data_IF_363378857555
#
_entry.id   IF_363378857555
#
_cell.length_a   1.000
_cell.length_b   1.000
_cell.length_c   1.000
_cell.angle_alpha   90.00
_cell.angle_beta   90.00
_cell.angle_gamma   90.00
#
_symmetry.space_group_name_H-M   'P 1'
#
loop_
_entity.id
_entity.type
_entity.pdbx_description
1 polymer ?
#
# COMPACT_ATOMS: atom_id res chain seq x y z
N UNK A 1 19.02 19.67 -10.96
CA UNK A 1 17.58 19.11 -11.80
C UNK A 1 16.98 18.20 -10.79
N UNK A 2 16.09 18.24 -9.86
CA UNK A 2 15.28 16.73 -9.55
C UNK A 2 14.81 15.97 -10.36
N UNK A 3 15.40 14.46 -10.34
CA UNK A 3 14.91 13.32 -11.49
C UNK A 3 13.63 12.74 -11.14
N UNK A 4 12.86 12.50 -12.13
CA UNK A 4 11.36 12.12 -11.82
C UNK A 4 11.31 10.67 -12.54
N UNK A 5 10.66 9.86 -11.72
CA UNK A 5 9.96 8.46 -12.24
C UNK A 5 9.15 8.25 -12.28
N UNK A 6 8.16 7.26 -13.25
CA UNK A 6 7.10 6.96 -12.93
C UNK A 6 6.44 5.42 -12.98
N UNK A 7 6.30 4.75 -12.92
CA UNK A 7 5.41 3.37 -12.82
C UNK A 7 4.24 2.94 -12.60
N UNK A 8 3.54 2.11 -13.04
CA UNK A 8 1.91 1.65 -12.72
C UNK A 8 1.87 0.06 -12.56
N UNK A 9 1.40 -0.42 -12.07
CA UNK A 9 1.22 -1.65 -11.66
C UNK A 9 -0.58 -2.03 -11.72
N UNK A 10 -1.05 -2.94 -12.22
CA UNK A 10 -2.43 -3.22 -12.62
C UNK A 10 -2.89 -4.66 -12.25
N UNK A 11 -3.31 -5.06 -11.20
CA UNK A 11 -3.80 -6.23 -10.68
C UNK A 11 -5.37 -6.56 -10.17
N UNK A 12 -5.54 -7.89 -10.49
CA UNK A 12 -6.92 -8.34 -10.19
C UNK A 12 -7.06 -8.78 -8.82
N UNK A 13 -7.90 -8.52 -7.96
CA UNK A 13 -8.16 -9.59 -6.86
C UNK A 13 -9.54 -10.35 -6.48
N UNK A 14 -9.68 -11.25 -6.52
CA UNK A 14 -10.56 -12.36 -6.41
C UNK A 14 -11.42 -11.60 -5.07
N UNK A 15 -11.50 -10.52 -4.68
CA UNK A 15 -12.48 -9.55 -3.44
C UNK A 15 -13.15 -8.63 -3.69
N UNK A 16 -13.95 -8.11 -3.26
CA UNK A 16 -14.89 -6.89 -3.54
C UNK A 16 -13.95 -5.63 -3.00
N UNK A 17 -14.55 -4.68 -3.66
CA UNK A 17 -13.55 -3.37 -3.62
C UNK A 17 -13.33 -2.86 -2.29
N UNK A 18 -14.83 -3.03 -1.45
CA UNK A 18 -14.75 -3.16 -0.04
C UNK A 18 -13.61 -3.63 0.95
N UNK A 19 -13.26 -4.40 0.71
CA UNK A 19 -12.16 -5.65 1.54
C UNK A 19 -10.89 -5.36 1.28
N UNK A 20 -10.39 -4.68 -0.43
CA UNK A 20 -9.10 -4.49 -0.88
C UNK A 20 -9.27 -3.10 0.00
N UNK A 21 -9.90 -2.19 -0.65
CA UNK A 21 -10.04 -0.49 0.53
C UNK A 21 -9.89 -0.78 1.78
N UNK A 22 -10.30 -2.23 2.35
CA UNK A 22 -10.11 -2.34 4.14
C UNK A 22 -8.77 -2.39 4.63
N UNK A 23 -8.22 -3.35 3.00
CA UNK A 23 -7.39 -3.59 2.90
C UNK A 23 -5.84 -2.86 3.45
N UNK A 24 -6.31 -1.42 2.84
CA UNK A 24 -5.10 -0.36 2.69
C UNK A 24 -5.21 0.30 3.73
N UNK A 25 -6.69 0.91 4.29
CA UNK A 25 -7.04 1.79 5.08
C UNK A 25 -6.96 1.52 6.87
N UNK A 26 -7.40 -0.13 6.98
CA UNK A 26 -7.27 -0.53 8.59
C UNK A 26 -5.83 -1.69 8.94
N UNK A 27 -5.20 -0.56 10.13
CA UNK A 27 -4.07 -1.00 10.40
C UNK A 27 -3.74 -2.31 10.51
N UNK A 28 -4.71 -3.34 11.40
CA UNK A 28 -4.63 -4.45 11.74
C UNK A 28 -4.77 -5.30 10.07
N UNK A 29 -5.18 -4.87 9.29
CA UNK A 29 -5.53 -5.44 7.74
C UNK A 29 -3.92 -5.05 7.51
N UNK A 30 -3.87 -3.83 6.90
CA UNK A 30 -2.17 -3.58 6.02
C UNK A 30 -1.25 -3.92 6.54
N UNK A 31 -0.86 -3.98 8.04
CA UNK A 31 -0.06 -5.09 8.89
C UNK A 31 0.07 -6.14 7.71
N UNK A 32 -0.87 -6.87 8.10
CA UNK A 32 -0.53 -8.03 7.05
C UNK A 32 0.21 -8.59 6.15
N UNK A 33 0.17 -7.45 5.48
CA UNK A 33 0.81 -7.61 3.75
C UNK A 33 1.79 -6.39 3.47
N UNK A 34 1.97 -5.12 4.50
CA UNK A 34 2.63 -4.22 3.60
C UNK A 34 4.16 -4.71 4.11
N UNK A 35 5.15 -4.33 3.59
CA UNK A 35 6.03 -4.64 3.51
C UNK A 35 6.80 -6.25 2.90
N UNK A 36 7.96 -6.10 2.51
CA UNK A 36 8.82 -7.28 2.22
C UNK A 36 8.86 -9.00 3.03
N UNK A 37 8.88 -9.91 2.61
CA UNK A 37 8.62 -10.96 3.17
C UNK A 37 9.77 -11.53 4.27
N UNK A 38 10.52 -10.68 4.33
CA UNK A 38 12.27 -11.00 4.98
C UNK A 38 11.46 -10.07 6.45
N UNK A 39 10.51 -9.19 6.19
CA UNK A 39 10.00 -8.44 7.27
C UNK A 39 9.06 -8.30 8.02
N UNK A 40 8.18 -8.23 9.14
CA UNK A 40 7.30 -8.23 10.04
C UNK A 40 6.70 -6.66 9.88
N UNK A 41 5.51 -6.55 9.78
CA UNK A 41 5.11 -5.30 10.32
C UNK A 41 4.10 -5.48 11.29
N UNK A 42 4.55 -5.12 12.57
CA UNK A 42 3.54 -5.36 13.95
C UNK A 42 2.19 -4.28 13.62
N UNK A 43 0.86 -4.90 13.68
CA UNK A 43 -0.20 -3.83 13.94
C UNK A 43 -0.17 -2.66 14.83
N UNK A 44 0.34 -2.67 15.74
CA UNK A 44 0.60 -1.70 16.99
C UNK A 44 1.69 -0.74 16.57
N UNK A 45 2.73 -0.71 15.52
CA UNK A 45 3.55 0.11 14.70
C UNK A 45 3.05 0.64 13.61
N UNK A 46 1.70 0.42 13.49
CA UNK A 46 0.83 1.11 12.02
C UNK A 46 0.26 2.29 12.30
N UNK A 47 -0.34 3.56 11.76
CA UNK A 47 -1.27 4.10 12.25
C UNK A 47 -1.47 4.65 10.60
N UNK A 48 -2.62 5.19 10.84
CA UNK A 48 -3.25 5.32 9.59
C UNK A 48 -4.31 6.24 10.00
N UNK A 49 -4.28 7.75 9.53
CA UNK A 49 -5.07 8.79 9.62
C UNK A 49 -5.88 8.49 8.55
N UNK A 50 -6.84 8.17 8.02
CA UNK A 50 -7.70 8.02 6.68
C UNK A 50 -8.41 9.31 6.51
N UNK A 51 -7.64 10.30 6.19
CA UNK A 51 -8.71 11.55 5.67
C UNK A 51 -7.53 12.48 4.89
N UNK A 52 -8.35 13.30 4.34
CA UNK A 52 -7.51 14.13 3.42
C UNK A 52 -6.17 15.15 4.57
N UNK A 53 -4.95 15.39 4.66
CA UNK A 53 -3.93 15.92 5.24
C UNK A 53 -3.92 14.72 6.42
N UNK A 54 -4.27 13.72 7.24
CA UNK A 54 -3.88 12.49 7.56
C UNK A 54 -2.85 11.78 7.43
N UNK A 55 -1.82 11.66 8.53
CA UNK A 55 -0.44 10.68 8.12
C UNK A 55 -0.48 9.74 8.18
N UNK A 56 0.02 8.82 7.85
CA UNK A 56 0.56 7.36 7.69
C UNK A 56 1.74 7.15 8.30
N UNK A 57 1.78 5.91 9.17
CA UNK A 57 3.19 5.87 9.69
C UNK A 57 3.28 4.20 9.69
N UNK A 58 4.29 3.09 8.99
CA UNK A 58 4.43 2.00 9.42
C UNK A 58 5.63 1.37 9.29
N UNK A 59 5.86 0.88 10.42
CA UNK A 59 7.18 0.54 11.03
C UNK A 59 7.31 -1.04 10.68
N UNK A 60 8.77 -1.49 9.66
CA UNK A 60 8.51 -2.70 9.49
C UNK A 60 10.04 -3.09 10.43
N UNK A 61 10.00 -4.44 11.08
CA UNK A 61 10.92 -5.31 12.23
C UNK A 61 11.32 -6.36 11.21
N UNK A 62 12.65 -6.03 10.71
CA UNK A 62 13.39 -7.01 10.42
C UNK A 62 14.35 -7.77 11.08
N UNK A 63 15.18 -8.85 10.71
CA UNK A 63 16.55 -9.59 12.17
C UNK A 63 16.97 -9.29 12.67
N UNK A 64 17.25 -9.36 13.96
CA UNK A 64 18.17 -8.95 14.82
C UNK A 64 17.39 -7.47 15.44
N UNK A 65 16.35 -7.13 14.78
CA UNK A 65 16.01 -5.63 15.39
C UNK A 65 16.03 -4.84 14.51
N UNK A 66 16.18 -5.24 13.59
CA UNK A 66 15.97 -3.53 12.61
C UNK A 66 15.12 -3.72 12.22
N UNK A 67 14.97 -1.90 12.45
CA UNK A 67 13.81 -1.23 11.89
C UNK A 67 13.69 -0.31 10.88
N UNK A 68 12.70 -0.54 9.78
CA UNK A 68 12.93 0.36 8.61
C UNK A 68 11.11 1.48 9.13
N UNK A 69 11.08 2.57 9.11
CA UNK A 69 9.61 3.42 9.03
C UNK A 69 9.57 4.53 8.01
N UNK A 70 8.41 3.66 7.24
CA UNK A 70 7.59 4.07 6.03
C UNK A 70 6.70 5.22 6.57
N UNK A 71 6.68 7.01 5.90
CA UNK A 71 5.37 7.40 5.71
C UNK A 71 5.03 8.34 5.24
N UNK A 72 4.50 8.89 5.48
CA UNK A 72 3.46 9.94 4.15
C UNK A 72 2.44 10.48 4.60
N UNK A 73 1.14 11.31 3.70
CA UNK A 73 0.38 12.12 4.15
C UNK A 73 -1.05 11.66 2.75
N UNK A 74 -2.04 11.15 3.44
CA UNK A 74 -2.99 11.21 2.85
C UNK A 74 -3.71 12.50 1.85
N UNK A 75 -3.57 12.43 0.02
CA UNK A 75 -3.73 13.73 -0.07
C UNK A 75 -5.73 13.67 -0.69
N UNK A 76 -5.74 12.16 -0.91
CA UNK A 76 -7.35 12.54 -1.53
C UNK A 76 -7.91 10.92 -0.85
N UNK A 77 -8.78 11.05 -0.05
CA UNK A 77 -9.69 9.56 0.13
C UNK A 77 -10.94 9.57 -0.14
N UNK A 78 -11.50 8.91 -1.16
CA UNK A 78 -12.67 8.55 -1.57
C UNK A 78 -12.86 7.31 -2.11
N UNK A 79 -13.13 6.37 -0.49
CA UNK A 79 -13.60 5.36 -0.67
C UNK A 79 -14.83 5.05 -1.07
N UNK A 80 -14.73 4.04 -1.54
CA UNK A 80 -14.09 2.82 -1.68
C UNK A 80 -13.23 1.98 -3.06
N UNK A 81 -13.16 3.33 -4.17
CA UNK A 81 -12.70 3.91 -5.23
C UNK A 81 -11.07 4.13 -5.40
N UNK A 82 -10.94 5.33 -4.43
CA UNK A 82 -9.77 6.01 -5.12
C UNK A 82 -9.29 6.21 -3.47
N UNK A 83 -7.85 6.20 -3.42
CA UNK A 83 -6.79 6.79 -2.47
C UNK A 83 -5.74 7.14 -3.14
N UNK A 84 -5.23 8.52 -3.06
CA UNK A 84 -4.10 9.42 -2.95
C UNK A 84 -3.29 9.71 -1.94
N UNK A 85 -1.88 8.95 -1.70
CA UNK A 85 -1.14 9.11 -0.55
C UNK A 85 0.54 9.75 -1.14
N UNK A 86 1.06 10.35 -0.14
CA UNK A 86 2.20 10.57 -0.66
C UNK A 86 3.73 9.64 0.06
N UNK A 87 4.45 8.98 -0.12
CA UNK A 87 5.48 8.40 0.85
C UNK A 87 7.04 9.48 0.87
N UNK A 88 7.08 9.62 2.11
CA UNK A 88 7.77 10.60 2.04
C UNK A 88 7.31 11.62 1.95
N UNK A 89 8.17 13.36 1.65
CA UNK A 89 7.18 14.55 1.41
C UNK A 89 7.54 14.88 -0.04
N UNK A 90 7.21 14.73 -1.43
CA UNK A 90 7.67 15.00 -2.79
C UNK A 90 7.63 16.41 -2.71
N UNK A 91 6.82 17.68 -1.84
CA UNK A 91 7.11 18.98 -2.08
C UNK A 91 8.42 19.39 -1.04
N UNK A 92 8.79 18.53 -0.55
CA UNK A 92 10.27 18.91 0.57
C UNK A 92 10.97 17.80 0.36
N UNK A 93 11.34 16.83 -0.79
CA UNK A 93 12.09 15.31 -0.11
C UNK A 93 12.78 14.84 0.80
N UNK A 94 14.28 16.22 0.78
CA UNK A 94 15.72 16.31 1.42
C UNK A 94 16.55 15.27 0.42
N UNK A 95 17.31 14.72 0.94
CA UNK A 95 18.24 13.74 0.62
C UNK A 95 17.59 12.99 -0.37
N UNK A 96 16.01 12.35 0.00
CA UNK A 96 15.67 10.95 -0.56
C UNK A 96 15.13 10.67 -1.44
N UNK A 97 14.35 9.80 -2.00
CA UNK A 97 13.10 9.89 -2.81
C UNK A 97 12.05 9.68 -1.95
N UNK A 98 11.12 10.71 -2.49
CA UNK A 98 9.52 10.51 -2.15
C UNK A 98 8.58 10.52 -3.54
N UNK A 99 7.39 10.17 -3.14
CA UNK A 99 6.28 9.90 -4.44
C UNK A 99 4.95 10.16 -3.59
N UNK A 100 4.05 9.90 -5.13
CA UNK A 100 2.97 10.46 -4.28
C UNK A 100 2.28 9.17 -5.59
N UNK A 101 1.26 8.19 -4.74
CA UNK A 101 1.07 7.37 -5.21
C UNK A 101 -0.68 7.47 -5.38
N UNK A 102 -0.76 7.00 -6.67
CA UNK A 102 -2.58 7.12 -7.03
C UNK A 102 -3.45 5.83 -6.51
N UNK A 103 -3.68 5.50 -6.18
CA UNK A 103 -4.89 4.20 -5.85
C UNK A 103 -6.58 4.34 -6.65
N UNK A 104 -6.59 3.77 -7.52
CA UNK A 104 -7.98 3.03 -7.96
C UNK A 104 -8.64 1.80 -7.79
N UNK A 105 -9.93 1.42 -7.32
CA UNK A 105 -9.98 -0.19 -7.32
C UNK A 105 -11.42 0.39 -7.94
N UNK A 106 -11.25 -0.72 -8.97
CA UNK A 106 -12.63 -0.79 -10.16
C UNK A 106 -13.39 -2.52 -9.99
N UNK A 107 -14.65 -2.31 -9.23
CA UNK A 107 -15.03 -3.60 -9.44
C UNK A 107 -15.61 -4.15 -10.07
N UNK A 108 -15.57 -5.54 -10.55
CA UNK A 108 -16.37 -6.36 -11.29
C UNK A 108 -16.57 -7.13 -10.85
N UNK A 109 -17.56 -8.14 -12.08
CA UNK A 109 -18.18 -9.77 -11.22
C UNK A 109 -17.34 -10.54 -10.92
N UNK A 110 -15.76 -10.19 -10.79
CA UNK A 110 -15.07 -11.67 -10.49
C UNK A 110 -14.37 -11.11 -9.36
N UNK A 111 -14.18 -9.36 -9.07
CA UNK A 111 -13.83 -9.28 -7.76
C UNK A 111 -13.30 -7.56 -8.29
N UNK A 112 -11.80 -7.19 -7.84
CA UNK A 112 -11.44 -5.86 -8.20
C UNK A 112 -10.24 -5.64 -8.79
N UNK A 113 -10.39 -4.48 -9.87
CA UNK A 113 -8.96 -4.59 -10.55
C UNK A 113 -8.20 -3.23 -9.83
N UNK A 114 -7.43 -3.35 -9.20
CA UNK A 114 -6.52 -1.95 -8.64
C UNK A 114 -5.78 -1.58 -9.69
N UNK A 115 -5.63 -0.30 -9.76
CA UNK A 115 -4.47 -0.03 -10.53
C UNK A 115 -3.74 1.24 -9.49
N UNK A 116 -2.70 0.53 -9.24
CA UNK A 116 -1.52 1.60 -8.67
C UNK A 116 -0.55 1.88 -9.47
N UNK A 117 -0.56 3.39 -9.07
CA UNK A 117 0.43 4.20 -9.65
C UNK A 117 1.52 5.30 -8.90
N UNK A 118 2.65 5.30 -9.32
CA UNK A 118 3.72 6.05 -8.43
C UNK A 118 4.68 6.86 -9.28
N UNK A 119 4.60 8.08 -9.06
CA UNK A 119 4.95 8.97 -9.71
C UNK A 119 6.13 9.76 -8.51
N UNK A 120 7.08 9.52 -8.48
CA UNK A 120 8.67 9.66 -7.36
C UNK A 120 9.11 10.66 -7.77
N UNK A 121 9.67 11.28 -6.95
CA UNK A 121 10.38 12.81 -7.48
C UNK A 121 11.91 12.63 -6.43
N UNK A 122 13.30 12.87 -6.62
CA UNK A 122 14.47 12.40 -6.84
C UNK A 122 14.84 11.17 -6.88
N UNK A 123 14.78 10.47 -7.61
CA UNK A 123 14.44 9.45 -8.09
C UNK A 123 14.56 8.95 -9.82
N UNK A 124 15.40 7.96 -10.15
CA UNK A 124 15.97 7.54 -11.17
C UNK A 124 14.77 6.11 -11.74
N UNK A 125 14.55 5.79 -13.32
CA UNK A 125 14.31 4.89 -14.00
C UNK A 125 14.97 3.68 -13.21
N UNK A 126 16.42 3.18 -12.42
CA UNK A 126 16.81 2.06 -12.27
C UNK A 126 15.58 2.01 -11.07
N UNK A 127 15.50 3.16 -9.87
CA UNK A 127 15.21 2.93 -8.43
C UNK A 127 13.78 2.75 -8.70
N UNK A 128 12.85 3.67 -9.48
CA UNK A 128 11.36 3.21 -10.14
C UNK A 128 11.33 1.64 -10.25
N UNK A 129 12.36 0.99 -10.66
CA UNK A 129 12.17 -0.62 -10.95
C UNK A 129 12.35 -1.09 -9.96
N UNK A 130 13.33 -0.73 -9.36
CA UNK A 130 13.56 -1.58 -7.44
C UNK A 130 11.71 -1.02 -6.69
N UNK A 131 11.51 -0.31 -6.78
CA UNK A 131 10.68 0.17 -6.21
C UNK A 131 9.06 -0.60 -6.18
N UNK A 132 8.69 -0.86 -7.70
CA UNK A 132 8.21 -1.76 -8.27
C UNK A 132 8.05 -2.77 -8.37
N UNK A 133 9.36 -3.48 -7.89
CA UNK A 133 9.91 -5.20 -7.89
C UNK A 133 9.14 -4.75 -6.41
N UNK A 134 9.59 -4.32 -5.68
CA UNK A 134 9.24 -4.59 -3.62
C UNK A 134 7.49 -4.14 -4.10
N UNK A 135 7.06 -3.33 -4.37
CA UNK A 135 5.22 -3.38 -4.43
C UNK A 135 5.07 -4.33 -4.93
N UNK A 136 5.26 -5.04 -6.18
CA UNK A 136 4.82 -6.55 -6.50
C UNK A 136 4.78 -7.66 -5.48
N UNK A 137 6.26 -7.74 -4.57
CA UNK A 137 6.25 -7.94 -3.64
C UNK A 137 5.05 -8.19 -2.77
N UNK A 138 4.73 -6.81 -2.44
CA UNK A 138 3.93 -6.55 -1.08
C UNK A 138 2.56 -7.05 -1.75
N UNK A 139 2.38 -6.91 -3.08
CA UNK A 139 0.60 -6.69 -3.58
C UNK A 139 0.47 -8.63 -3.90
N UNK A 140 1.54 -9.46 -4.19
CA UNK A 140 1.62 -10.93 -4.02
C UNK A 140 0.99 -11.29 -2.27
N UNK A 141 1.21 -10.65 -1.11
CA UNK A 141 0.65 -10.71 0.15
C UNK A 141 -0.46 -10.12 0.39
N UNK A 142 -0.66 -9.36 -0.24
CA UNK A 142 -1.63 -8.79 0.19
C UNK A 142 -3.02 -9.92 -0.60
N UNK A 143 -2.67 -10.20 -2.22
CA UNK A 143 -3.36 -11.33 -2.63
C UNK A 143 -3.68 -12.86 -1.74
N UNK A 144 -3.13 -12.83 -0.75
CA UNK A 144 -2.73 -14.16 0.17
C UNK A 144 -3.81 -13.23 1.26
N UNK A 145 -3.06 -12.63 1.72
CA UNK A 145 -4.54 -11.76 2.62
C UNK A 145 -5.65 -11.76 2.43
N UNK A 146 -5.96 -11.46 1.62
CA UNK A 146 -7.38 -11.21 0.70
C UNK A 146 -7.77 -12.93 0.04
N UNK A 147 -7.43 -13.58 -0.09
CA UNK A 147 -7.59 -15.00 0.35
C UNK A 147 -7.77 -15.73 1.51
N UNK A 148 -7.11 -15.28 2.73
CA UNK A 148 -7.31 -15.90 3.79
C UNK A 148 -9.02 -15.00 4.14
N UNK A 149 -9.04 -14.00 4.05
CA UNK A 149 -10.09 -12.80 4.19
C UNK A 149 -11.53 -13.40 3.88
N UNK A 150 -11.40 -13.55 2.37
CA UNK A 150 -12.83 -14.56 1.86
C UNK A 150 -12.79 -15.76 2.28
N UNK A 151 -12.02 -16.99 2.58
CA UNK A 151 -12.05 -17.97 3.47
C UNK A 151 -12.70 -18.01 4.96
N UNK A 152 -12.14 -17.08 5.62
CA UNK A 152 -12.90 -16.65 7.24
C UNK A 152 -13.88 -16.61 6.86
N UNK A 153 -14.92 -15.09 6.24
CA UNK A 153 -15.85 -14.77 5.58
C UNK A 153 -16.98 -15.78 5.14
N UNK A 154 -16.84 -16.82 4.36
CA UNK A 154 -17.05 -18.31 3.94
C UNK A 154 -17.74 -19.19 5.21
N UNK A 155 -16.42 -19.07 5.95
CA UNK A 155 -16.68 -20.06 7.32
C UNK A 155 -17.58 -19.50 8.80
N UNK A 156 -17.45 -18.19 8.59
CA UNK A 156 -18.22 -17.44 9.83
C UNK A 156 -19.98 -16.80 8.97
N UNK A 157 -19.82 -17.05 7.89
CA UNK A 157 -21.51 -17.37 7.02
C UNK A 157 -21.93 -18.32 7.51
N UNK A 158 -21.65 -19.61 7.70
CA UNK A 158 -22.22 -21.01 8.18
C UNK A 158 -22.79 -20.75 9.51
N UNK A 159 -23.95 -21.30 9.28
CA UNK A 159 -25.03 -21.23 11.00
C UNK A 159 -24.47 -22.33 11.34
#
# INVERSE_FOLDING_TARGET
MTQTAEFEIVRDFAAPREQVYAAWTRPERFARWFGPRIFTTPADRVVLDVRPGGAWQATLVGDEGFEVTLQGVYREVAGPGRLVFTTGDPDNPGDGPASVVTLTLDEHADGTTMRFRQFGVNTDAEHAEQSKAGWLEFFDRLAEHLAVQATSSKVSARP
#
